data_IF_670706407590
#
_entry.id   IF_670706407590
#
_cell.length_a   1.000
_cell.length_b   1.000
_cell.length_c   1.000
_cell.angle_alpha   90.00
_cell.angle_beta   90.00
_cell.angle_gamma   90.00
#
_symmetry.space_group_name_H-M   'P 1'
#
loop_
_entity.id
_entity.type
_entity.pdbx_description
1 polymer ?
#
# COMPACT_ATOMS: atom_id res chain seq x y z
N UNK A 1 -4.33 28.85 13.51
CA UNK A 1 -4.91 27.36 12.29
C UNK A 1 -4.69 28.36 11.07
N UNK A 2 -3.77 27.96 10.49
CA UNK A 2 -3.58 28.11 8.57
C UNK A 2 -5.03 26.93 8.05
N UNK A 3 -5.34 27.54 6.94
CA UNK A 3 -6.45 27.03 6.45
C UNK A 3 -5.80 25.17 6.02
N UNK A 4 -4.82 25.03 5.67
CA UNK A 4 -4.28 24.02 5.47
C UNK A 4 -4.11 23.04 6.60
N UNK A 5 -4.09 23.11 7.87
CA UNK A 5 -4.15 22.40 8.78
C UNK A 5 -5.39 21.42 9.53
N UNK A 6 -6.61 22.02 9.14
CA UNK A 6 -7.94 21.59 9.04
C UNK A 6 -7.97 20.19 8.49
N UNK A 7 -7.90 19.97 6.79
CA UNK A 7 -7.76 19.13 6.29
C UNK A 7 -6.99 17.87 6.47
N UNK A 8 -6.14 18.26 6.97
CA UNK A 8 -4.75 17.35 7.15
C UNK A 8 -5.17 16.62 8.74
N UNK A 9 -5.55 17.35 9.65
CA UNK A 9 -6.53 16.65 11.00
C UNK A 9 -7.43 15.73 10.58
N UNK A 10 -8.72 16.17 9.24
CA UNK A 10 -9.38 15.25 9.00
C UNK A 10 -9.01 13.84 8.78
N UNK A 11 -7.90 13.97 7.53
CA UNK A 11 -7.78 12.68 6.97
C UNK A 11 -6.87 11.76 8.65
N UNK A 12 -5.81 12.65 9.15
CA UNK A 12 -5.58 11.87 10.57
C UNK A 12 -6.23 11.40 11.41
N UNK A 13 -7.90 11.63 11.63
CA UNK A 13 -8.82 11.06 12.35
C UNK A 13 -9.62 9.92 11.65
N UNK A 14 -9.63 10.54 9.98
CA UNK A 14 -10.34 9.31 9.54
C UNK A 14 -9.43 7.70 9.57
N UNK A 15 -7.79 8.20 9.12
CA UNK A 15 -7.44 7.09 9.29
C UNK A 15 -6.95 6.15 10.63
N UNK A 16 -7.04 7.18 12.19
CA UNK A 16 -7.09 6.13 12.88
C UNK A 16 -8.56 5.71 13.43
N UNK A 17 -9.82 6.16 12.32
CA UNK A 17 -10.77 5.27 12.37
C UNK A 17 -11.08 3.95 11.71
N UNK A 18 -10.25 4.29 10.82
CA UNK A 18 -9.86 3.12 9.54
C UNK A 18 -8.86 2.19 10.52
N UNK A 19 -8.10 2.25 11.19
CA UNK A 19 -7.37 1.47 11.64
C UNK A 19 -7.89 0.22 12.95
N UNK A 20 -9.07 1.49 13.57
CA UNK A 20 -9.93 0.25 14.35
C UNK A 20 -10.74 -0.44 14.01
N UNK A 21 -11.33 0.23 12.92
CA UNK A 21 -12.52 -0.93 12.12
C UNK A 21 -11.76 -2.02 11.44
N UNK A 22 -10.46 -1.67 10.85
CA UNK A 22 -9.62 -2.65 10.62
C UNK A 22 -9.52 -3.78 11.14
N UNK A 23 -8.65 -3.15 12.54
CA UNK A 23 -8.06 -4.25 13.65
C UNK A 23 -9.70 -4.82 14.55
N UNK A 24 -10.35 -4.75 14.10
CA UNK A 24 -11.51 -5.41 14.52
C UNK A 24 -12.47 -6.23 13.43
N UNK A 25 -12.62 -5.65 12.18
CA UNK A 25 -13.39 -6.95 11.12
C UNK A 25 -13.01 -8.52 11.16
N UNK A 26 -11.38 -8.75 11.15
CA UNK A 26 -11.56 -10.27 11.07
C UNK A 26 -12.08 -10.75 12.47
N UNK A 27 -12.12 -10.14 13.92
CA UNK A 27 -12.73 -10.39 14.88
C UNK A 27 -13.65 -10.70 14.70
N UNK A 28 -14.80 -10.01 14.50
CA UNK A 28 -16.07 -9.46 14.10
C UNK A 28 -16.97 -10.17 13.21
N UNK A 29 -16.09 -10.94 12.10
CA UNK A 29 -16.16 -11.86 10.81
C UNK A 29 -15.88 -13.40 11.03
N UNK A 30 -15.10 -13.47 12.29
CA UNK A 30 -14.30 -14.56 12.17
C UNK A 30 -15.80 -16.11 12.41
N UNK A 31 -16.80 -15.46 13.09
CA UNK A 31 -17.92 -16.62 13.23
C UNK A 31 -19.03 -16.99 11.82
N UNK A 32 -18.32 -16.40 10.71
CA UNK A 32 -19.06 -16.46 9.44
C UNK A 32 -18.19 -16.56 7.85
N UNK A 33 -17.29 -17.84 8.17
CA UNK A 33 -16.27 -18.25 6.96
C UNK A 33 -16.95 -17.55 5.58
N UNK A 34 -18.36 -17.57 5.17
CA UNK A 34 -18.51 -17.14 3.71
C UNK A 34 -18.04 -15.26 3.65
N UNK A 35 -17.64 -14.67 4.92
CA UNK A 35 -17.17 -13.15 4.39
C UNK A 35 -15.48 -13.19 3.95
N UNK A 36 -14.83 -14.41 3.93
CA UNK A 36 -13.68 -14.99 3.86
C UNK A 36 -13.43 -15.78 2.71
N UNK A 37 -14.81 -15.57 1.94
CA UNK A 37 -14.59 -16.84 0.73
C UNK A 37 -13.39 -15.83 -0.39
N UNK A 38 -13.43 -16.72 -1.23
CA UNK A 38 -12.92 -15.50 -3.21
C UNK A 38 -14.11 -14.82 -3.32
N UNK A 39 -14.06 -13.08 -3.89
CA UNK A 39 -14.56 -11.91 -4.08
C UNK A 39 -15.65 -11.50 -2.73
N UNK A 40 -14.74 -12.10 -1.80
CA UNK A 40 -15.80 -12.31 -0.13
C UNK A 40 -15.59 -10.37 0.21
N UNK A 41 -16.84 -9.88 1.26
CA UNK A 41 -16.62 -8.66 1.95
C UNK A 41 -15.30 -8.08 2.15
N UNK A 42 -14.25 -9.34 2.93
CA UNK A 42 -12.94 -8.94 2.83
C UNK A 42 -11.38 -8.46 2.29
N UNK A 43 -12.28 -9.02 0.74
CA UNK A 43 -10.89 -8.54 -0.58
C UNK A 43 -11.11 -7.40 -1.03
N UNK A 44 -12.95 -6.64 -0.51
CA UNK A 44 -12.76 -5.26 -1.35
C UNK A 44 -12.22 -4.24 -0.53
N UNK A 45 -12.10 -4.09 0.69
CA UNK A 45 -11.39 -3.26 1.65
C UNK A 45 -9.96 -3.58 1.42
N UNK A 46 -9.46 -4.61 0.57
CA UNK A 46 -8.12 -5.07 0.64
C UNK A 46 -7.14 -4.20 -0.69
N UNK A 47 -8.42 -4.43 -1.52
CA UNK A 47 -8.43 -3.76 -3.29
C UNK A 47 -8.03 -2.38 -2.85
N UNK A 48 -9.29 -1.53 -2.15
CA UNK A 48 -9.54 -0.10 -1.99
C UNK A 48 -8.04 0.54 -0.91
N UNK A 49 -7.42 -0.24 -0.33
CA UNK A 49 -6.27 0.24 0.49
C UNK A 49 -5.60 0.00 -0.58
N UNK A 50 -4.72 -0.77 -1.29
CA UNK A 50 -4.03 -0.57 -2.27
C UNK A 50 -4.19 0.45 -3.37
N UNK A 51 -5.34 0.10 -3.85
CA UNK A 51 -5.37 1.74 -4.66
C UNK A 51 -5.10 3.09 -4.22
N UNK A 52 -5.56 3.05 -2.90
CA UNK A 52 -5.40 4.27 -2.23
C UNK A 52 -3.87 4.33 -2.18
N UNK A 53 -2.80 3.55 -1.63
CA UNK A 53 -1.80 3.21 -1.46
C UNK A 53 -1.03 3.72 -2.68
N UNK A 54 -1.49 3.00 -4.05
CA UNK A 54 -1.31 3.54 -5.32
C UNK A 54 -1.48 4.84 -5.21
N UNK A 55 -2.83 5.70 -5.26
CA UNK A 55 -2.74 7.10 -5.36
C UNK A 55 -1.58 8.17 -4.44
N UNK A 56 -1.81 7.92 -3.30
CA UNK A 56 -0.86 8.15 -2.29
C UNK A 56 0.35 8.70 -2.68
N UNK A 57 1.13 7.66 -3.21
CA UNK A 57 2.36 7.31 -3.78
C UNK A 57 2.23 8.37 -4.67
N UNK A 58 1.52 8.13 -6.26
CA UNK A 58 1.26 8.81 -7.05
C UNK A 58 1.22 10.58 -6.87
N UNK A 59 0.73 10.97 -6.00
CA UNK A 59 0.41 12.34 -4.96
C UNK A 59 1.69 12.83 -4.79
N UNK A 60 2.63 11.48 -4.18
CA UNK A 60 3.98 12.21 -3.70
C UNK A 60 5.09 12.38 -4.33
N UNK A 61 4.56 11.54 -5.63
CA UNK A 61 5.50 11.67 -7.13
C UNK A 61 5.27 13.16 -7.79
N UNK A 62 4.29 13.32 -7.95
CA UNK A 62 3.99 15.23 -8.50
C UNK A 62 4.43 16.07 -7.53
N UNK A 63 5.62 15.50 -6.33
CA UNK A 63 6.17 16.79 -5.68
C UNK A 63 7.36 16.78 -5.33
N UNK A 64 8.04 15.31 -6.11
CA UNK A 64 9.29 14.52 -5.83
C UNK A 64 10.36 15.29 -6.61
N UNK A 65 11.43 15.58 -6.58
CA UNK A 65 12.63 15.50 -7.28
C UNK A 65 12.79 14.28 -8.19
N UNK A 66 13.13 14.54 -9.10
CA UNK A 66 13.65 13.61 -10.63
C UNK A 66 13.79 11.94 -10.00
N UNK A 67 15.19 12.14 -9.19
CA UNK A 67 15.46 10.79 -9.01
C UNK A 67 14.92 10.09 -8.03
N UNK A 68 14.18 10.56 -6.71
CA UNK A 68 13.09 10.31 -6.19
C UNK A 68 11.67 9.81 -6.56
N UNK A 69 11.47 10.48 -7.79
CA UNK A 69 10.21 10.06 -8.55
C UNK A 69 10.78 8.79 -9.11
N UNK A 70 11.65 8.00 -9.34
CA UNK A 70 11.47 6.52 -9.92
C UNK A 70 11.61 5.94 -9.21
N UNK A 71 12.15 5.57 -8.02
CA UNK A 71 11.70 4.81 -6.74
C UNK A 71 10.00 5.17 -6.51
N UNK A 72 9.28 6.54 -6.04
CA UNK A 72 7.66 6.29 -6.10
C UNK A 72 7.16 5.77 -6.84
N UNK A 73 7.65 6.16 -8.53
CA UNK A 73 6.80 5.25 -9.52
C UNK A 73 7.09 3.80 -9.39
N UNK A 74 8.21 3.34 -8.73
CA UNK A 74 8.14 1.90 -8.83
C UNK A 74 7.37 1.13 -7.65
N UNK A 75 7.21 1.98 -6.61
CA UNK A 75 6.25 1.57 -5.41
C UNK A 75 5.06 1.72 -5.74
N UNK A 76 4.52 3.28 -6.23
CA UNK A 76 3.37 3.09 -6.84
C UNK A 76 2.61 2.19 -7.73
N UNK A 77 3.63 1.48 -8.72
CA UNK A 77 3.66 0.57 -9.45
C UNK A 77 3.31 -0.69 -9.06
N UNK A 78 4.30 -0.86 -7.73
CA UNK A 78 4.28 -2.29 -6.99
C UNK A 78 2.60 -2.33 -6.42
N UNK A 79 2.01 -1.65 -5.82
CA UNK A 79 0.97 -1.16 -4.85
C UNK A 79 -0.11 -1.50 -6.18
N UNK A 80 -0.12 -1.14 -7.27
CA UNK A 80 -0.72 -1.50 -8.47
C UNK A 80 -0.91 -2.46 -8.85
N UNK A 81 -0.03 -3.44 -8.61
CA UNK A 81 0.58 -4.60 -9.33
C UNK A 81 -0.49 -5.54 -8.06
N UNK A 82 -0.67 -5.19 -6.75
CA UNK A 82 -1.23 -6.38 -5.92
C UNK A 82 -2.35 -5.82 -6.17
N UNK A 83 -2.63 -4.23 -6.17
CA UNK A 83 -4.35 -4.10 -6.83
C UNK A 83 -5.45 -4.93 -7.71
N UNK A 84 -4.35 -5.29 -8.40
CA UNK A 84 -4.95 -5.74 -10.01
C UNK A 84 -4.54 -7.45 -9.88
N UNK A 85 -3.77 -8.09 -9.28
CA UNK A 85 -4.16 -9.04 -8.61
C UNK A 85 -5.56 -9.50 -7.31
N UNK A 86 -5.21 -8.70 -6.52
CA UNK A 86 -7.05 -8.62 -5.47
C UNK A 86 -7.77 -8.57 -6.33
N UNK A 87 -8.48 -7.54 -7.24
CA UNK A 87 -9.28 -7.48 -8.10
C UNK A 87 -9.34 -8.47 -9.46
N UNK A 88 -10.67 -9.50 -7.89
CA UNK A 88 -11.20 -10.43 -9.22
C UNK A 88 -12.37 -10.28 -10.03
N UNK A 89 -12.52 -9.92 -11.26
CA UNK A 89 -13.65 -9.52 -12.22
C UNK A 89 -14.53 -10.71 -12.27
N UNK A 90 -14.02 -12.11 -12.04
CA UNK A 90 -14.66 -13.20 -12.04
C UNK A 90 -16.01 -13.36 -11.31
N UNK A 91 -16.89 -13.90 -12.25
CA UNK A 91 -18.30 -13.64 -11.20
C UNK A 91 -18.92 -12.19 -10.79
N UNK A 92 -18.23 -11.09 -11.15
CA UNK A 92 -18.85 -9.63 -10.62
C UNK A 92 -19.93 -9.44 -12.02
N UNK A 93 -20.64 -8.26 -11.50
CA UNK A 93 -21.10 -7.57 -12.62
C UNK A 93 -20.36 -6.67 -13.83
N UNK A 94 -19.35 -6.87 -13.04
CA UNK A 94 -18.32 -6.34 -14.16
C UNK A 94 -18.01 -7.11 -15.59
N UNK A 95 -17.62 -8.26 -14.84
CA UNK A 95 -17.28 -9.46 -16.28
C UNK A 95 -17.76 -9.52 -17.29
N UNK A 96 -18.88 -9.12 -17.77
CA UNK A 96 -19.50 -9.48 -18.95
C UNK A 96 -19.12 -7.81 -20.25
N UNK A 97 -18.79 -7.09 -19.41
CA UNK A 97 -18.39 -5.35 -19.51
C UNK A 97 -16.58 -5.71 -20.03
N UNK A 98 -16.15 -5.94 -18.89
CA UNK A 98 -14.37 -5.70 -19.31
C UNK A 98 -13.79 -7.03 -19.26
N UNK A 99 -15.37 -7.92 -19.77
CA UNK A 99 -14.35 -9.57 -20.48
C UNK A 99 -12.88 -9.71 -19.62
N UNK A 100 -13.62 -11.68 -20.07
CA UNK A 100 -11.96 -12.33 -19.71
C UNK A 100 -10.61 -11.75 -19.57
N UNK A 101 -10.54 -11.03 -20.56
CA UNK A 101 -9.56 -10.50 -21.66
C UNK A 101 -8.84 -9.11 -20.49
N UNK A 102 -9.89 -8.50 -19.81
CA UNK A 102 -9.06 -7.50 -18.99
C UNK A 102 -8.06 -7.46 -18.02
N UNK A 103 -8.01 -8.63 -17.30
CA UNK A 103 -7.02 -8.90 -16.31
C UNK A 103 -5.64 -9.25 -17.39
N UNK A 104 -5.24 -10.24 -18.54
CA UNK A 104 -4.42 -10.31 -19.54
C UNK A 104 -3.80 -8.95 -19.74
N UNK A 105 -4.68 -7.90 -20.10
CA UNK A 105 -3.98 -6.68 -20.82
C UNK A 105 -3.81 -5.92 -19.81
N UNK A 106 -4.14 -6.06 -18.64
CA UNK A 106 -3.77 -4.80 -16.99
C UNK A 106 -1.93 -5.46 -17.31
N UNK A 107 -2.00 -7.18 -16.86
CA UNK A 107 -0.59 -7.54 -16.50
C UNK A 107 0.19 -6.95 -17.61
N UNK A 108 0.48 -7.31 -19.10
CA UNK A 108 0.77 -6.69 -20.17
C UNK A 108 1.19 -5.10 -19.67
N UNK A 109 0.83 -4.28 -19.57
CA UNK A 109 0.00 -2.78 -19.68
C UNK A 109 1.24 -2.58 -17.92
N UNK A 110 1.18 -3.65 -17.14
CA UNK A 110 1.78 -3.70 -16.01
C UNK A 110 3.42 -4.30 -15.86
N UNK A 111 3.42 -4.84 -16.76
CA UNK A 111 5.07 -5.34 -17.42
C UNK A 111 5.79 -4.36 -18.36
N UNK A 112 4.99 -3.82 -19.24
CA UNK A 112 5.81 -2.74 -20.09
C UNK A 112 6.10 -1.86 -19.40
N UNK A 113 5.11 -0.97 -18.17
CA UNK A 113 5.60 -0.17 -17.13
C UNK A 113 6.90 -0.62 -16.49
N UNK A 114 6.79 -1.90 -16.19
CA UNK A 114 7.94 -2.53 -15.00
C UNK A 114 8.99 -2.43 -16.09
N UNK A 115 9.16 -2.62 -16.99
CA UNK A 115 10.48 -2.65 -18.18
C UNK A 115 10.68 -0.86 -18.27
N UNK A 116 9.96 -0.33 -18.23
CA UNK A 116 10.62 1.44 -18.20
C UNK A 116 11.16 1.72 -17.00
N UNK A 117 10.41 1.47 -15.65
CA UNK A 117 11.24 1.86 -15.06
C UNK A 117 12.55 1.06 -14.08
N UNK A 118 12.15 -0.71 -14.43
CA UNK A 118 13.75 -0.86 -14.16
C UNK A 118 14.45 -0.44 -15.33
N UNK A 119 14.37 -0.13 -16.54
CA UNK A 119 15.35 0.21 -17.39
C UNK A 119 15.77 1.66 -17.16
N UNK A 120 15.23 2.38 -16.46
CA UNK A 120 15.76 3.88 -16.23
C UNK A 120 16.62 3.67 -15.05
N UNK A 121 15.78 2.79 -13.84
CA UNK A 121 16.92 2.41 -12.36
C UNK A 121 18.46 1.80 -12.74
N UNK A 122 17.86 1.02 -13.84
CA UNK A 122 19.54 0.37 -14.30
C UNK A 122 20.38 1.48 -14.50
N UNK A 123 20.14 2.62 -15.64
CA UNK A 123 20.95 3.78 -16.32
C UNK A 123 21.57 4.32 -14.53
N UNK A 124 20.76 4.17 -13.49
CA UNK A 124 21.40 4.81 -12.40
C UNK A 124 21.66 3.97 -11.41
N UNK A 125 22.05 2.80 -11.44
CA UNK A 125 21.96 1.81 -10.36
C UNK A 125 22.18 2.22 -9.08
N UNK A 126 23.81 2.19 -8.75
CA UNK A 126 24.06 2.86 -7.70
C UNK A 126 23.52 4.11 -6.86
N UNK A 127 22.93 4.85 -7.62
CA UNK A 127 22.36 6.06 -6.50
C UNK A 127 20.39 5.73 -6.50
N UNK A 128 20.07 4.94 -7.23
CA UNK A 128 18.88 4.32 -7.29
C UNK A 128 18.84 3.25 -6.00
N UNK A 129 19.71 2.48 -6.08
CA UNK A 129 19.69 1.47 -4.81
C UNK A 129 20.49 2.32 -3.30
N UNK A 130 21.09 3.35 -3.36
CA UNK A 130 21.08 3.99 -2.31
C UNK A 130 20.23 4.67 -1.73
N UNK A 131 19.23 5.41 -2.63
CA UNK A 131 18.13 6.16 -2.42
C UNK A 131 16.93 4.98 -1.84
N UNK A 132 16.35 3.68 -2.69
CA UNK A 132 16.07 2.77 -2.29
C UNK A 132 15.95 2.22 -0.61
N UNK A 133 17.33 2.07 -0.60
CA UNK A 133 17.71 1.53 1.08
C UNK A 133 17.35 2.80 2.11
N UNK A 134 17.65 4.18 1.91
CA UNK A 134 17.64 5.17 2.45
C UNK A 134 15.99 4.91 2.64
N UNK A 135 15.15 4.90 1.79
CA UNK A 135 13.41 4.82 1.60
C UNK A 135 13.01 3.40 3.16
N UNK A 136 13.36 2.21 2.50
CA UNK A 136 13.10 0.84 3.37
C UNK A 136 13.71 1.44 4.80
N UNK A 137 14.38 1.81 5.24
CA UNK A 137 14.69 2.57 7.03
C UNK A 137 13.98 3.36 7.26
N UNK A 138 13.12 4.32 6.70
CA UNK A 138 12.41 4.97 6.57
C UNK A 138 11.44 4.77 7.33
N UNK A 139 10.64 5.57 8.17
CA UNK A 139 9.06 4.73 8.90
C UNK A 139 7.98 4.77 7.51
N UNK A 140 7.61 5.10 6.85
CA UNK A 140 6.80 4.52 5.50
C UNK A 140 7.52 3.13 5.01
N UNK A 141 9.04 3.31 4.81
CA UNK A 141 9.63 1.94 4.28
C UNK A 141 9.48 1.11 4.65
N UNK A 142 9.21 1.16 6.87
CA UNK A 142 9.24 0.31 7.30
C UNK A 142 8.02 -0.47 7.58
N UNK A 143 6.81 0.33 7.31
CA UNK A 143 5.87 -0.02 6.91
C UNK A 143 5.44 -0.94 5.64
N UNK A 144 5.78 -0.74 4.95
CA UNK A 144 5.94 -1.32 3.28
C UNK A 144 6.36 -2.73 3.74
N UNK A 145 7.33 -2.90 4.39
CA UNK A 145 7.97 -4.32 4.59
C UNK A 145 7.03 -4.49 5.40
N UNK A 146 6.95 -4.57 6.34
CA UNK A 146 5.48 -5.06 7.33
C UNK A 146 4.44 -5.30 6.84
N UNK A 147 3.54 -4.63 6.39
CA UNK A 147 2.49 -5.05 5.17
C UNK A 147 2.89 -5.89 3.82
N UNK A 148 3.97 -6.28 3.41
CA UNK A 148 4.02 -6.61 2.43
C UNK A 148 4.40 -8.02 3.29
N UNK A 149 5.01 -8.66 4.65
CA UNK A 149 5.36 -9.46 5.20
C UNK A 149 3.90 -10.31 5.59
N UNK A 150 3.16 -9.35 5.99
CA UNK A 150 1.80 -9.73 6.30
C UNK A 150 0.84 -10.65 5.28
N UNK A 151 1.29 -9.45 4.30
CA UNK A 151 0.30 -9.94 2.68
C UNK A 151 0.52 -11.25 2.59
N UNK A 152 2.75 -11.54 2.05
CA UNK A 152 2.59 -12.99 2.01
C UNK A 152 3.01 -13.67 2.81
N UNK A 153 2.70 -13.66 4.10
CA UNK A 153 2.48 -14.91 5.02
C UNK A 153 1.08 -15.36 4.83
N UNK A 154 -0.24 -14.59 4.58
CA UNK A 154 -1.18 -15.09 4.12
C UNK A 154 -1.71 -15.96 2.91
N UNK A 155 -0.79 -15.97 1.80
CA UNK A 155 -0.49 -16.49 0.67
C UNK A 155 0.21 -18.09 1.15
N UNK A 156 1.03 -17.96 2.23
CA UNK A 156 1.51 -19.24 2.50
C UNK A 156 1.08 -20.00 4.04
N UNK A 157 -0.17 -19.22 4.27
CA UNK A 157 -0.76 -20.26 5.16
C UNK A 157 -1.75 -20.97 4.84
N UNK A 158 -2.43 -20.77 3.35
CA UNK A 158 -3.15 -21.61 3.05
C UNK A 158 -2.09 -23.13 1.95
N UNK A 159 -1.15 -22.72 1.77
CA UNK A 159 -0.41 -23.55 1.04
C UNK A 159 0.62 -24.70 1.90
N UNK A 160 0.36 -24.43 3.05
CA UNK A 160 1.31 -24.60 3.83
C UNK A 160 0.41 -25.54 5.01
N UNK A 161 -1.07 -25.65 5.14
CA UNK A 161 -1.87 -25.87 5.80
C UNK A 161 -1.48 -25.64 7.50
N UNK A 162 -0.81 -24.26 7.74
CA UNK A 162 -1.06 -23.95 9.05
C UNK A 162 -2.51 -24.63 10.31
N UNK A 163 -3.51 -25.00 9.18
CA UNK A 163 -4.60 -25.65 9.86
C UNK A 163 -5.62 -26.87 9.30
N UNK A 164 -5.83 -28.03 9.60
CA UNK A 164 -6.19 -28.80 9.15
C UNK A 164 -7.47 -28.54 8.54
N UNK A 165 -7.78 -27.47 8.70
CA UNK A 165 -9.28 -26.96 8.54
C UNK A 165 -9.27 -25.88 7.24
N UNK A 166 -9.75 -26.50 5.99
CA UNK A 166 -9.34 -25.18 4.88
C UNK A 166 -10.14 -24.10 5.41
N UNK A 167 -11.23 -23.82 5.88
CA UNK A 167 -12.05 -22.73 5.64
C UNK A 167 -11.27 -21.67 6.87
N UNK A 168 -10.78 -22.12 8.16
CA UNK A 168 -9.91 -22.04 9.14
C UNK A 168 -8.61 -21.32 8.59
N UNK A 169 -8.22 -21.61 7.46
CA UNK A 169 -7.21 -21.61 7.07
C UNK A 169 -6.65 -19.98 5.46
N UNK A 170 -8.15 -20.22 5.14
CA UNK A 170 -8.68 -19.11 4.10
C UNK A 170 -8.89 -17.90 5.28
N UNK A 171 -9.63 -18.29 5.80
CA UNK A 171 -9.97 -16.75 7.30
C UNK A 171 -9.06 -16.30 7.68
N UNK A 172 -8.02 -17.27 7.75
CA UNK A 172 -6.50 -16.74 8.59
C UNK A 172 -5.13 -16.11 7.84
N UNK A 173 -5.61 -16.59 5.89
CA UNK A 173 -5.36 -16.00 5.04
C UNK A 173 -5.35 -14.46 4.37
N UNK A 174 -6.83 -14.12 4.47
CA UNK A 174 -7.85 -13.02 4.28
C UNK A 174 -7.39 -11.81 5.51
N UNK A 175 -7.15 -12.50 6.57
CA UNK A 175 -7.17 -11.57 7.82
C UNK A 175 -5.58 -10.93 7.43
N UNK A 176 -4.45 -11.81 6.95
CA UNK A 176 -3.26 -11.61 7.17
C UNK A 176 -3.04 -10.77 6.06
N UNK A 177 -3.94 -10.83 4.81
CA UNK A 177 -3.92 -10.16 3.42
C UNK A 177 -4.49 -8.43 3.62
N UNK A 178 -5.75 -8.55 4.48
CA UNK A 178 -6.09 -7.69 4.67
C UNK A 178 -5.65 -6.71 6.04
N UNK A 179 -4.68 -7.04 6.57
CA UNK A 179 -3.85 -6.40 7.64
C UNK A 179 -2.83 -5.92 7.17
N UNK A 180 -2.32 -6.61 6.08
CA UNK A 180 -0.57 -6.27 5.36
C UNK A 180 -1.48 -5.30 3.78
N UNK A 181 -2.32 -5.21 3.30
CA UNK A 181 -3.01 -4.18 2.29
C UNK A 181 -3.16 -3.06 3.17
N UNK A 182 -4.08 -2.95 5.15
CA UNK A 182 -4.12 -1.82 5.54
C UNK A 182 -2.62 -1.02 5.64
N UNK A 183 -1.52 -1.94 6.52
CA UNK A 183 -0.49 -1.18 6.76
C UNK A 183 0.49 -0.43 5.46
N UNK A 184 0.33 -1.36 3.76
CA UNK A 184 0.80 -0.69 3.18
C UNK A 184 0.02 0.65 2.40
N UNK A 185 -0.93 1.07 2.94
CA UNK A 185 -1.97 2.04 2.59
C UNK A 185 -1.60 2.57 3.70
N UNK A 186 -0.77 2.32 4.79
CA UNK A 186 -0.41 3.34 5.92
C UNK A 186 1.23 3.63 5.64
N UNK A 187 1.78 3.10 4.58
CA UNK A 187 3.33 3.35 4.28
C UNK A 187 3.06 4.40 3.14
N UNK A 188 1.89 4.64 2.29
CA UNK A 188 1.74 5.79 1.40
C UNK A 188 1.12 6.34 2.08
N UNK A 189 0.13 6.59 2.70
CA UNK A 189 -0.35 7.60 3.82
C UNK A 189 0.87 8.67 4.75
N UNK A 190 1.83 7.80 4.96
CA UNK A 190 2.83 8.27 5.97
C UNK A 190 3.79 9.16 4.81
N UNK A 191 3.99 8.62 4.11
CA UNK A 191 4.93 9.26 2.73
C UNK A 191 4.53 10.44 2.24
N UNK A 192 3.13 10.46 1.91
CA UNK A 192 2.42 11.68 1.41
C UNK A 192 2.48 12.57 2.63
N UNK A 193 2.13 12.44 3.90
CA UNK A 193 2.57 13.24 4.97
C UNK A 193 3.46 14.08 4.92
N UNK A 194 4.83 13.45 5.24
CA UNK A 194 5.94 14.02 5.48
C UNK A 194 6.25 14.74 4.00
N UNK A 195 5.96 14.38 2.99
CA UNK A 195 6.09 15.03 1.79
C UNK A 195 5.28 16.50 1.29
N UNK A 196 4.48 16.61 2.20
CA UNK A 196 3.78 18.02 2.33
C UNK A 196 4.84 19.06 2.41
N UNK A 197 4.11 20.22 2.12
CA UNK A 197 5.44 21.22 1.59
C UNK A 197 5.12 22.20 3.42
N UNK A 198 4.29 22.49 3.94
CA UNK A 198 4.09 22.31 5.65
C UNK A 198 4.97 21.90 6.26
N UNK A 199 5.46 20.25 6.16
CA UNK A 199 6.69 19.81 7.17
C UNK A 199 7.95 20.17 6.72
N UNK A 200 7.87 20.75 5.31
CA UNK A 200 9.22 21.64 5.02
C UNK A 200 9.51 22.95 5.75
N UNK A 201 8.46 23.44 6.12
CA UNK A 201 8.32 24.88 6.60
C UNK A 201 8.41 25.13 7.99
N UNK A 202 7.92 24.16 8.55
CA UNK A 202 8.34 23.73 9.94
C UNK A 202 10.04 23.03 10.51
N UNK A 203 10.38 22.30 9.66
CA UNK A 203 11.45 22.10 9.49
C UNK A 203 12.68 23.29 9.24
N UNK A 204 12.18 24.13 8.32
CA UNK A 204 12.81 25.52 7.88
C UNK A 204 13.19 27.24 9.00
N UNK A 205 11.71 26.93 9.29
CA UNK A 205 11.35 28.09 10.55
C UNK A 205 11.18 28.09 11.88
N UNK A 206 11.63 26.46 12.23
CA UNK A 206 12.32 26.42 13.72
C UNK A 206 14.14 25.99 14.23
N UNK A 207 14.57 26.80 14.35
CA UNK A 207 15.70 26.74 15.30
C UNK A 207 16.37 26.34 15.90
N UNK A 208 17.38 26.35 14.70
CA UNK A 208 19.17 25.89 14.52
C UNK A 208 19.85 26.42 15.61
N UNK A 209 19.54 27.01 16.64
CA UNK A 209 19.87 27.22 17.80
C UNK A 209 20.15 26.46 19.12
N UNK A 210 19.53 25.14 18.62
CA UNK A 210 19.89 24.25 19.93
C UNK A 210 20.36 22.57 19.61
N UNK A 211 20.56 22.12 18.25
CA UNK A 211 20.66 21.24 17.36
C UNK A 211 22.31 21.30 17.86
N UNK A 212 22.75 22.18 18.40
CA UNK A 212 24.83 21.90 18.27
C UNK A 212 24.93 21.87 19.69
N UNK A 213 24.60 21.02 21.05
CA UNK A 213 24.64 20.38 21.93
C UNK A 213 23.92 19.26 22.51
N UNK A 214 24.69 18.36 21.60
CA UNK A 214 24.46 16.65 22.43
C UNK A 214 25.18 16.08 21.35
#
# INVERSE_FOLDING_TARGET
MSRQTLPMLAMDVAVGLLLLVVAAAPFLLWSDVSNFRENGPAEGPQSIFLLCATVFFLFTLARSHRLTRLEIAGISLFCFNLFIRETDIRHTWAEPILGSHFTKQAFVVLAVAWLVVVGFSLLRFKQTATDLLRWLISPAGILMIAGLLLYLSGDRAEKHGFFPDADRSESLEESLELYGSFVIFLSGYVWFRLSAPAARTAAVTGDLRTAGQH
#
